data_IF_173079589044
#
_entry.id   IF_173079589044
#
_cell.length_a   1.000
_cell.length_b   1.000
_cell.length_c   1.000
_cell.angle_alpha   90.00
_cell.angle_beta   90.00
_cell.angle_gamma   90.00
#
_symmetry.space_group_name_H-M   'P 1'
#
loop_
_entity.id
_entity.type
_entity.pdbx_description
1 polymer ?
#
# COMPACT_ATOMS: atom_id res chain seq x y z
N UNK A 1 18.22 -0.50 18.14
CA UNK A 1 17.19 -1.49 17.53
C UNK A 1 16.70 -0.83 15.98
N UNK A 2 17.01 -1.36 14.99
CA UNK A 2 16.24 -1.60 13.68
C UNK A 2 15.14 -0.85 13.50
N UNK A 3 14.69 -0.80 12.92
CA UNK A 3 13.41 -0.10 12.06
C UNK A 3 13.18 -1.23 11.62
N UNK A 4 11.92 -1.72 11.74
CA UNK A 4 10.84 -2.72 11.87
C UNK A 4 9.55 -2.28 10.60
N UNK A 5 9.44 -3.29 9.53
CA UNK A 5 8.60 -3.23 8.09
C UNK A 5 7.94 -4.04 8.50
N UNK A 6 6.37 -3.98 8.23
CA UNK A 6 5.20 -5.37 7.82
C UNK A 6 5.29 -4.72 6.06
N UNK A 7 5.12 -5.37 5.17
CA UNK A 7 4.24 -5.27 4.06
C UNK A 7 3.52 -6.36 3.80
N UNK A 8 2.32 -5.61 3.49
CA UNK A 8 1.28 -6.85 3.18
C UNK A 8 -0.08 -6.31 2.43
N UNK A 9 -0.57 -7.43 1.31
CA UNK A 9 -1.96 -7.01 0.48
C UNK A 9 -2.98 -7.94 0.89
N UNK A 10 -3.90 -6.74 1.37
CA UNK A 10 -5.03 -7.01 2.76
C UNK A 10 -6.14 -7.27 1.77
N UNK A 11 -6.19 -7.39 0.58
CA UNK A 11 -7.68 -7.48 -0.36
C UNK A 11 -8.61 -6.56 -0.02
N UNK A 12 -8.87 -5.67 0.26
CA UNK A 12 -9.73 -4.60 0.53
C UNK A 12 -10.45 -5.18 2.21
N UNK A 13 -9.61 -6.11 3.15
CA UNK A 13 -10.04 -5.99 4.61
C UNK A 13 -11.02 -6.96 4.16
N UNK A 14 -10.84 -8.29 3.41
CA UNK A 14 -12.17 -9.44 3.46
C UNK A 14 -12.17 -9.84 4.67
N UNK A 15 -10.65 -10.35 4.92
CA UNK A 15 -9.77 -11.17 6.30
C UNK A 15 -10.31 -10.28 6.98
N UNK A 16 -11.25 -9.31 7.80
CA UNK A 16 -11.10 -8.48 8.59
C UNK A 16 -10.77 -8.93 9.87
N UNK A 17 -11.29 -9.97 10.56
CA UNK A 17 -11.05 -10.08 12.06
C UNK A 17 -9.55 -10.92 12.23
N UNK A 18 -9.05 -11.52 10.95
CA UNK A 18 -7.68 -12.17 11.51
C UNK A 18 -6.37 -10.72 10.93
N UNK A 19 -7.18 -9.84 10.07
CA UNK A 19 -6.33 -8.81 9.98
C UNK A 19 -5.85 -8.07 11.16
N UNK A 20 -7.51 -7.26 11.83
CA UNK A 20 -7.36 -6.52 13.21
C UNK A 20 -6.55 -7.02 14.06
N UNK A 21 -6.54 -8.54 14.27
CA UNK A 21 -5.69 -9.18 15.37
C UNK A 21 -4.41 -9.61 15.55
N UNK A 22 -3.96 -9.01 13.55
CA UNK A 22 -2.52 -9.52 13.50
C UNK A 22 -1.90 -8.19 13.66
N UNK A 23 -3.23 -6.95 13.27
CA UNK A 23 -2.62 -5.72 13.64
C UNK A 23 -2.47 -5.13 15.58
N UNK A 24 -3.58 -5.75 15.96
CA UNK A 24 -2.85 -5.41 17.46
C UNK A 24 -2.03 -5.90 17.95
N UNK A 25 -1.73 -7.34 17.13
CA UNK A 25 -0.99 -8.27 17.61
C UNK A 25 0.52 -7.49 17.52
N UNK A 26 0.59 -7.13 16.57
CA UNK A 26 2.44 -5.96 16.10
C UNK A 26 2.49 -4.56 15.57
N UNK A 27 1.12 -4.37 16.71
CA UNK A 27 1.16 -2.46 16.70
C UNK A 27 2.64 -2.06 17.64
N UNK A 28 3.71 -2.41 17.72
CA UNK A 28 4.76 -2.32 18.05
C UNK A 28 5.44 -2.14 16.85
N UNK A 29 5.12 -2.56 15.97
CA UNK A 29 6.29 -2.34 14.22
C UNK A 29 6.00 -0.62 13.76
N UNK A 30 7.17 0.05 13.20
CA UNK A 30 7.40 1.16 13.28
C UNK A 30 6.28 1.56 11.93
N UNK A 31 6.41 0.36 11.00
CA UNK A 31 5.86 1.18 9.53
C UNK A 31 5.60 -0.05 9.41
N UNK A 32 3.46 0.17 8.28
CA UNK A 32 2.88 -0.58 8.23
C UNK A 32 2.85 -0.95 6.28
N UNK A 33 2.73 -1.57 5.59
CA UNK A 33 2.50 -1.09 4.09
C UNK A 33 1.77 -1.64 3.81
N UNK A 34 0.38 -1.42 3.11
CA UNK A 34 -0.32 -2.36 2.93
C UNK A 34 -1.19 -1.78 1.38
N UNK A 35 -1.53 -2.94 0.51
CA UNK A 35 -1.71 -3.02 -0.80
C UNK A 35 -3.28 -3.21 -0.73
N UNK A 36 -4.28 -2.64 -2.14
CA UNK A 36 -5.62 -3.24 -2.08
C UNK A 36 -6.55 -2.92 -0.48
N UNK A 37 -6.08 -1.16 -0.49
CA UNK A 37 -6.75 -0.51 0.51
C UNK A 37 -7.91 0.15 0.23
N UNK A 38 -8.72 0.43 0.46
CA UNK A 38 -10.05 1.48 0.59
C UNK A 38 -9.99 2.63 1.41
N UNK A 39 -10.59 4.09 0.98
CA UNK A 39 -10.50 4.94 1.70
C UNK A 39 -11.53 5.86 1.48
N UNK A 40 -13.04 4.70 1.80
CA UNK A 40 -14.47 5.28 1.58
C UNK A 40 -14.22 5.30 -0.30
N UNK A 41 -13.92 4.05 -0.52
CA UNK A 41 -13.70 3.97 -1.94
C UNK A 41 -14.83 2.69 -2.51
N UNK A 42 -14.92 2.59 -4.06
CA UNK A 42 -15.95 1.86 -4.88
C UNK A 42 -15.12 1.33 -5.57
N UNK A 43 -15.97 -0.20 -6.16
CA UNK A 43 -15.52 -1.01 -6.85
C UNK A 43 -16.34 -1.71 -7.71
N UNK A 44 -16.79 -2.33 -8.96
CA UNK A 44 -17.65 -3.05 -9.33
C UNK A 44 -16.72 -4.50 -9.62
N UNK A 45 -15.28 -4.74 -9.13
CA UNK A 45 -14.52 -5.85 -9.40
C UNK A 45 -15.48 -7.06 -8.21
N UNK A 46 -15.80 -8.28 -9.20
CA UNK A 46 -15.93 -9.46 -8.12
C UNK A 46 -15.63 -10.13 -6.96
N UNK A 47 -14.20 -10.13 -7.43
CA UNK A 47 -12.43 -10.46 -5.85
C UNK A 47 -12.84 -9.60 -4.67
N UNK A 48 -13.50 -7.91 -4.85
CA UNK A 48 -13.67 -7.57 -3.62
C UNK A 48 -15.39 -7.24 -3.18
N UNK A 49 -16.03 -7.98 -3.65
CA UNK A 49 -17.62 -8.11 -3.32
C UNK A 49 -17.59 -8.44 -1.43
N UNK A 50 -16.65 -8.38 -0.45
CA UNK A 50 -16.95 -8.66 0.27
C UNK A 50 -15.84 -7.78 0.88
N UNK A 51 -15.12 -6.58 0.27
CA UNK A 51 -14.12 -5.62 0.88
C UNK A 51 -15.09 -4.70 1.57
N UNK A 52 -14.21 -3.92 2.59
CA UNK A 52 -14.42 -3.00 3.51
C UNK A 52 -14.24 -1.76 2.93
N UNK A 53 -14.94 -1.33 2.21
CA UNK A 53 -14.89 0.12 1.65
C UNK A 53 -13.89 1.59 2.29
N UNK A 54 -14.48 0.99 3.38
CA UNK A 54 -13.49 1.84 4.51
C UNK A 54 -12.36 1.67 5.93
N UNK A 55 -11.83 0.38 4.64
CA UNK A 55 -10.92 -0.53 5.65
C UNK A 55 -9.56 0.71 6.00
N UNK A 56 -9.16 1.51 5.21
CA UNK A 56 -8.21 2.45 5.55
C UNK A 56 -8.63 3.61 7.31
N UNK A 57 -9.68 3.65 7.76
CA UNK A 57 -10.02 4.03 8.60
C UNK A 57 -10.12 2.98 9.85
N UNK A 58 -10.42 1.68 9.22
CA UNK A 58 -10.95 0.77 10.74
C UNK A 58 -9.06 0.10 11.12
N UNK A 59 -8.52 0.75 10.09
CA UNK A 59 -6.82 0.37 10.62
C UNK A 59 -6.11 1.61 11.34
N UNK A 60 -6.81 3.18 11.04
CA UNK A 60 -6.24 4.25 11.76
C UNK A 60 -6.80 3.66 13.98
N UNK A 61 -8.08 3.33 13.59
CA UNK A 61 -8.86 3.07 14.66
C UNK A 61 -8.05 1.74 15.42
N UNK A 62 -7.22 0.96 15.05
CA UNK A 62 -6.63 -0.39 15.56
C UNK A 62 -4.93 0.14 15.95
N UNK A 63 -4.42 1.29 15.29
CA UNK A 63 -3.27 1.79 15.09
C UNK A 63 -3.13 3.09 15.29
N UNK A 64 -3.90 3.85 16.78
CA UNK A 64 -3.44 5.20 16.90
C UNK A 64 -2.28 5.60 17.21
N UNK A 65 -1.35 5.03 17.10
CA UNK A 65 -0.33 5.53 17.27
C UNK A 65 0.67 5.44 16.13
N UNK A 66 0.21 5.41 15.24
CA UNK A 66 0.26 5.69 13.89
C UNK A 66 -0.08 6.52 12.65
N UNK A 67 0.50 7.28 12.03
CA UNK A 67 0.08 8.30 10.71
C UNK A 67 -0.47 7.38 9.58
N UNK A 68 -1.70 7.47 9.33
CA UNK A 68 -2.03 6.67 8.05
C UNK A 68 -1.82 8.01 6.99
N UNK A 69 -0.99 7.26 5.73
CA UNK A 69 -1.01 8.13 4.42
C UNK A 69 -1.42 7.04 3.49
N UNK A 70 -2.54 7.62 2.51
CA UNK A 70 -2.87 6.74 1.48
C UNK A 70 -3.35 7.52 0.12
N UNK A 71 -2.65 6.90 -0.87
CA UNK A 71 -2.70 7.13 -2.40
C UNK A 71 -3.43 5.85 -3.13
N UNK A 72 -4.78 6.72 -3.99
CA UNK A 72 -5.35 5.97 -4.94
C UNK A 72 -5.00 5.08 -5.61
N UNK A 73 -5.02 4.24 -6.42
CA UNK A 73 -4.15 3.79 -7.53
C UNK A 73 -5.28 4.58 -9.04
N UNK A 74 -6.96 4.60 -8.88
CA UNK A 74 -7.50 5.21 -9.59
C UNK A 74 -8.47 6.03 -8.30
N UNK A 75 -8.92 7.01 -8.93
CA UNK A 75 -9.89 7.75 -8.23
C UNK A 75 -10.92 7.18 -7.47
N UNK A 76 -11.55 7.35 -6.28
CA UNK A 76 -12.58 6.87 -5.33
C UNK A 76 -12.09 5.09 -5.15
N UNK A 77 -10.93 4.31 -5.83
CA UNK A 77 -11.08 2.64 -5.96
C UNK A 77 -9.49 2.82 -4.93
N UNK A 78 -9.25 0.91 -5.19
CA UNK A 78 -8.09 1.00 -4.05
C UNK A 78 -6.87 1.67 -4.51
N UNK A 79 -5.77 1.52 -3.70
CA UNK A 79 -4.86 1.61 -3.14
C UNK A 79 -3.84 1.32 -2.59
N UNK A 80 -2.95 1.92 -2.77
CA UNK A 80 -1.39 2.11 -1.18
C UNK A 80 -1.59 2.48 0.02
N UNK A 81 -1.71 2.21 1.08
CA UNK A 81 -1.30 2.83 2.72
C UNK A 81 -0.26 2.84 2.99
N UNK A 82 0.39 3.56 3.76
CA UNK A 82 1.66 3.58 4.88
C UNK A 82 0.93 4.07 6.37
N UNK A 83 1.61 3.09 7.00
CA UNK A 83 0.75 3.44 8.12
C UNK A 83 2.23 3.71 9.26
N UNK A 84 2.64 4.85 9.70
CA UNK A 84 4.22 4.95 10.20
C UNK A 84 4.18 5.29 11.26
N UNK A 85 4.29 4.84 12.65
CA UNK A 85 4.51 4.94 14.17
C UNK A 85 4.65 6.47 13.98
N UNK A 86 4.23 7.06 14.71
CA UNK A 86 4.41 8.92 15.65
C UNK A 86 5.80 8.79 16.03
N UNK A 87 7.04 7.88 16.37
CA UNK A 87 8.03 8.08 17.22
C UNK A 87 9.16 7.79 16.01
N UNK A 88 8.61 7.74 14.69
CA UNK A 88 9.11 8.18 13.50
C UNK A 88 8.79 9.36 12.57
N UNK A 89 10.27 10.28 12.52
CA UNK A 89 9.58 11.43 12.15
C UNK A 89 9.49 11.42 10.31
N UNK A 90 8.38 11.37 9.51
CA UNK A 90 8.37 11.82 8.40
C UNK A 90 8.79 12.90 7.62
N UNK A 91 9.53 13.05 7.01
CA UNK A 91 9.93 14.32 6.34
C UNK A 91 9.40 14.68 5.07
N UNK A 92 9.42 13.82 3.67
CA UNK A 92 8.53 13.99 2.48
C UNK A 92 8.22 12.88 2.08
N UNK A 93 7.03 13.02 1.50
CA UNK A 93 6.53 11.79 1.27
C UNK A 93 5.39 12.03 -0.60
N UNK A 94 4.99 11.24 -0.77
CA UNK A 94 4.33 11.23 -1.89
C UNK A 94 4.09 9.65 -2.85
N UNK A 95 4.13 10.02 -4.13
CA UNK A 95 3.37 8.68 -4.91
C UNK A 95 4.03 9.15 -6.69
N UNK A 96 4.08 8.03 -7.05
CA UNK A 96 4.62 8.39 -8.69
C UNK A 96 3.58 7.20 -9.60
N UNK A 97 3.34 7.17 -10.65
CA UNK A 97 2.53 5.55 -11.61
C UNK A 97 3.70 5.31 -12.17
N UNK A 98 3.94 3.82 -11.99
CA UNK A 98 4.97 2.75 -12.35
C UNK A 98 4.61 2.23 -13.02
N UNK A 99 3.09 2.07 -13.26
CA UNK A 99 2.51 0.94 -14.51
C UNK A 99 1.29 2.01 -14.90
N UNK A 100 1.26 2.08 -15.86
CA UNK A 100 -0.19 2.93 -17.15
C UNK A 100 -0.70 3.93 -16.25
N UNK A 101 -0.78 5.45 -16.65
CA UNK A 101 -0.98 6.37 -15.89
C UNK A 101 -2.76 6.79 -16.49
N UNK A 102 -3.40 6.21 -17.16
CA UNK A 102 -4.73 6.31 -17.46
C UNK A 102 -5.81 5.49 -16.92
N UNK A 103 -7.06 6.71 -16.79
CA UNK A 103 -8.35 5.65 -15.59
C UNK A 103 -9.27 4.68 -17.16
N UNK A 104 -8.35 3.33 -17.51
CA UNK A 104 -9.15 2.39 -18.49
C UNK A 104 -9.85 1.90 -17.59
N UNK A 105 -11.10 2.01 -17.42
CA UNK A 105 -12.30 1.87 -16.67
C UNK A 105 -12.30 0.17 -17.14
N UNK A 106 -11.63 -1.21 -16.11
CA UNK A 106 -11.80 -2.29 -16.35
C UNK A 106 -12.15 -3.44 -15.46
N UNK A 107 -13.22 -4.26 -15.48
CA UNK A 107 -12.78 -5.17 -14.44
C UNK A 107 -11.68 -6.40 -14.46
N UNK A 108 -10.83 -5.93 -15.83
CA UNK A 108 -9.66 -6.88 -15.31
C UNK A 108 -8.22 -6.21 -14.80
N UNK A 109 -7.72 -6.83 -13.72
CA UNK A 109 -6.75 -6.64 -12.85
C UNK A 109 -5.11 -6.51 -13.28
N UNK A 110 -5.06 -6.57 -14.49
CA UNK A 110 -3.88 -6.71 -15.75
C UNK A 110 -3.42 -5.23 -16.03
N UNK A 111 -4.79 -4.30 -16.19
CA UNK A 111 -4.80 -2.88 -16.68
C UNK A 111 -4.54 -1.83 -15.66
N UNK A 112 -4.78 -2.36 -14.66
CA UNK A 112 -4.66 -1.51 -13.57
C UNK A 112 -3.63 -0.62 -13.76
N UNK A 113 -3.78 0.88 -13.36
CA UNK A 113 -3.01 1.71 -12.62
C UNK A 113 -2.07 0.94 -11.71
N UNK A 114 -0.76 1.25 -11.09
CA UNK A 114 -0.10 0.76 -10.19
C UNK A 114 0.83 2.22 -9.58
N UNK A 115 0.68 2.42 -8.56
CA UNK A 115 1.63 4.11 -8.16
C UNK A 115 2.79 3.18 -7.15
N UNK A 116 3.81 3.54 -7.11
CA UNK A 116 4.96 3.34 -5.79
C UNK A 116 4.55 4.60 -5.03
N UNK A 117 3.87 4.25 -3.49
CA UNK A 117 4.41 5.28 -2.62
C UNK A 117 5.68 5.34 -2.01
N UNK A 118 5.92 6.26 -1.48
CA UNK A 118 7.24 6.88 -0.63
C UNK A 118 7.26 7.72 0.41
N UNK A 119 8.06 7.35 1.34
CA UNK A 119 8.31 8.20 2.54
C UNK A 119 9.76 8.15 2.60
N UNK A 120 10.36 9.62 3.19
CA UNK A 120 11.39 9.75 3.53
C UNK A 120 11.30 10.15 5.26
N UNK A 121 11.96 8.82 5.74
CA UNK A 121 11.83 9.07 7.41
C UNK A 121 12.89 9.08 8.33
N UNK A 122 12.90 9.43 9.38
CA UNK A 122 13.67 9.23 10.60
C UNK A 122 13.73 8.56 11.33
N UNK A 123 14.07 7.82 11.62
CA UNK A 123 14.04 6.82 13.00
C UNK A 123 15.74 7.26 13.71
N UNK A 124 15.56 7.58 14.88
CA UNK A 124 16.89 7.49 15.95
C UNK A 124 18.29 8.22 15.16
N UNK A 125 17.72 9.32 14.83
CA UNK A 125 18.82 9.77 13.64
C UNK A 125 19.12 9.40 12.55
N UNK A 126 18.85 8.07 12.14
CA UNK A 126 18.79 7.62 10.73
C UNK A 126 18.14 7.42 9.94
N UNK A 127 18.25 8.43 8.82
CA UNK A 127 17.31 8.99 7.47
C UNK A 127 17.21 7.56 6.63
N UNK A 128 15.88 7.33 5.90
CA UNK A 128 15.53 5.78 5.26
C UNK A 128 14.60 6.68 4.05
N UNK A 129 14.72 6.02 2.88
CA UNK A 129 13.64 6.16 2.24
C UNK A 129 12.86 4.60 2.30
N UNK A 130 11.36 5.12 2.28
CA UNK A 130 10.48 3.56 2.58
C UNK A 130 10.18 3.52 1.21
N UNK A 131 10.00 2.91 -0.35
CA UNK A 131 9.01 2.80 -1.22
C UNK A 131 8.43 1.18 -1.08
N UNK A 132 6.85 1.40 -1.85
CA UNK A 132 5.80 0.60 -1.23
C UNK A 132 5.49 0.88 -2.49
N UNK A 133 4.80 -0.83 -3.39
CA UNK A 133 3.87 -0.48 -4.53
C UNK A 133 3.36 -1.45 -4.34
N UNK A 134 2.22 -1.83 -5.65
CA UNK A 134 1.49 -3.17 -5.88
C UNK A 134 2.35 -3.47 -7.12
N UNK A 135 2.96 -4.19 -7.23
CA UNK A 135 3.23 -4.32 -8.88
C UNK A 135 2.36 -5.16 -10.15
N UNK A 136 2.10 -4.72 -11.32
CA UNK A 136 1.30 -5.50 -12.17
C UNK A 136 1.06 -6.78 -11.44
N UNK A 137 -0.06 -7.05 -11.59
CA UNK A 137 -0.51 -8.92 -11.62
C UNK A 137 -0.48 -9.18 -12.97
N UNK A 138 -0.07 -10.34 -12.42
CA UNK A 138 -0.20 -11.91 -13.62
C UNK A 138 -0.63 -12.68 -13.62
N UNK A 139 -1.61 -13.72 -14.32
CA UNK A 139 -1.78 -14.59 -13.88
C UNK A 139 -1.33 -15.97 -13.85
N UNK A 140 -0.32 -15.94 -14.42
CA UNK A 140 1.54 -16.73 -14.24
C UNK A 140 1.91 -16.66 -12.99
N UNK A 141 1.37 -15.89 -12.35
CA UNK A 141 1.92 -15.56 -10.92
C UNK A 141 2.81 -14.30 -10.44
N UNK A 142 4.14 -14.59 -9.43
CA UNK A 142 4.99 -13.83 -9.13
C UNK A 142 6.14 -13.45 -9.85
N UNK A 143 6.48 -14.21 -11.60
CA UNK A 143 7.45 -13.81 -11.60
C UNK A 143 7.55 -12.61 -12.35
N UNK A 144 8.96 -12.98 -12.77
CA UNK A 144 10.05 -11.59 -13.71
C UNK A 144 9.34 -11.75 -14.97
N UNK A 145 8.54 -10.91 -15.24
CA UNK A 145 7.83 -10.31 -16.23
C UNK A 145 8.39 -9.55 -17.01
N UNK A 146 8.36 -9.14 -18.36
CA UNK A 146 8.71 -8.22 -19.05
C UNK A 146 7.93 -6.40 -18.17
N UNK A 147 6.40 -7.33 -18.42
CA UNK A 147 5.71 -5.70 -17.75
C UNK A 147 6.05 -5.05 -16.05
N UNK A 148 6.67 -6.36 -15.55
CA UNK A 148 7.49 -6.62 -14.01
C UNK A 148 8.53 -5.64 -13.75
N UNK A 149 9.64 -6.29 -15.14
CA UNK A 149 10.99 -5.36 -15.14
C UNK A 149 10.96 -3.90 -15.53
N UNK A 150 9.87 -3.61 -16.67
CA UNK A 150 9.53 -2.48 -16.98
C UNK A 150 9.36 -1.07 -15.49
N UNK A 151 8.80 -1.79 -14.46
CA UNK A 151 8.75 -1.22 -13.50
C UNK A 151 10.19 -0.44 -12.95
N UNK A 152 10.95 -1.56 -12.72
CA UNK A 152 12.14 -1.55 -12.21
C UNK A 152 12.97 -0.37 -12.15
N UNK A 153 13.76 0.24 -13.34
CA UNK A 153 14.15 1.79 -13.94
C UNK A 153 13.15 2.64 -12.98
N UNK A 154 12.52 2.69 -12.80
CA UNK A 154 11.38 3.89 -11.80
C UNK A 154 11.36 3.59 -10.78
N UNK A 155 11.56 2.50 -9.80
CA UNK A 155 11.99 1.88 -8.19
C UNK A 155 13.42 2.52 -8.26
N UNK A 156 14.52 2.43 -9.26
CA UNK A 156 15.68 2.32 -8.74
C UNK A 156 15.85 4.19 -8.83
N UNK A 157 15.32 4.90 -9.02
CA UNK A 157 15.45 6.13 -8.41
C UNK A 157 15.22 6.41 -7.09
N UNK A 158 14.97 5.75 -6.43
CA UNK A 158 14.88 5.69 -4.65
C UNK A 158 15.52 5.07 -4.36
N UNK A 159 16.89 4.80 -4.83
CA UNK A 159 17.97 3.83 -3.89
C UNK A 159 19.00 4.45 -4.65
#
# INVERSE_FOLDING_TARGET
MALSLINLNIQGGIEYSSLITFLKNNSSTDIFCFQEVFNNGHTNRPVFKKARMDIFHQIENVLPNHQGIFYPEQENEEGVAMFISNNVHVGKEGWLFIHRWENIAQADGRVLTRILQWARVINKGKEYTICHFHGVWQREGKNDTSERLKQSPITSRFI
#
